data_IF_072463736984
#
_entry.id   IF_072463736984
#
_cell.length_a   1.000
_cell.length_b   1.000
_cell.length_c   1.000
_cell.angle_alpha   90.00
_cell.angle_beta   90.00
_cell.angle_gamma   90.00
#
_symmetry.space_group_name_H-M   'P 1'
#
loop_
_entity.id
_entity.type
_entity.pdbx_description
1 polymer ?
#
# COMPACT_ATOMS: atom_id res chain seq x y z
N UNK A 1 11.16 33.45 13.67
CA UNK A 1 10.32 32.03 13.50
C UNK A 1 11.72 31.08 12.60
N UNK A 2 12.34 30.16 12.75
CA UNK A 2 13.01 29.45 11.69
C UNK A 2 12.28 29.18 10.63
N UNK A 3 12.77 29.07 9.47
CA UNK A 3 11.90 29.01 8.57
C UNK A 3 11.48 27.41 8.28
N UNK A 4 9.97 26.84 7.65
CA UNK A 4 8.81 25.87 8.16
C UNK A 4 10.11 24.28 7.22
N UNK A 5 10.10 23.58 8.24
CA UNK A 5 10.19 22.33 7.41
C UNK A 5 9.73 22.08 6.50
N UNK A 6 10.62 21.82 5.42
CA UNK A 6 9.89 21.24 3.98
C UNK A 6 9.54 19.80 4.04
N UNK A 7 8.50 19.45 3.18
CA UNK A 7 8.28 17.59 2.64
C UNK A 7 8.25 17.73 1.49
N UNK A 8 8.34 16.10 0.57
CA UNK A 8 8.12 16.21 -0.46
C UNK A 8 7.43 14.75 -0.21
N UNK A 9 6.38 14.89 -1.07
CA UNK A 9 4.95 13.52 -1.09
C UNK A 9 5.17 13.44 -2.69
N UNK A 10 5.47 12.25 -2.95
CA UNK A 10 5.00 11.46 -4.05
C UNK A 10 3.37 10.93 -4.08
N UNK A 11 2.58 10.82 -5.44
CA UNK A 11 1.62 10.49 -5.48
C UNK A 11 0.34 11.51 -4.44
N UNK A 12 0.42 12.55 -4.50
CA UNK A 12 -0.39 13.50 -3.71
C UNK A 12 -1.29 14.02 -4.32
N UNK A 13 -1.66 13.55 -5.38
CA UNK A 13 -3.40 14.00 -6.09
C UNK A 13 -3.91 13.56 -5.49
N UNK A 14 -4.05 12.24 -4.86
CA UNK A 14 -5.57 11.74 -4.14
C UNK A 14 -5.15 10.44 -2.99
N UNK A 15 -5.99 10.19 -2.35
CA UNK A 15 -5.73 9.40 -1.41
C UNK A 15 -5.01 9.18 -0.41
N UNK A 16 -4.17 8.93 0.22
CA UNK A 16 -3.07 8.94 1.31
C UNK A 16 -2.31 10.17 1.01
N UNK A 17 -1.77 10.20 0.31
CA UNK A 17 -0.50 11.28 -0.24
C UNK A 17 -1.49 12.41 -0.20
N UNK A 18 -3.02 12.52 -1.03
CA UNK A 18 -3.66 13.86 -0.78
C UNK A 18 -4.06 14.20 0.73
N UNK A 19 -4.28 13.51 1.22
CA UNK A 19 -5.16 13.42 3.08
C UNK A 19 -3.75 14.01 3.07
N UNK A 20 -2.32 13.46 3.30
CA UNK A 20 -1.19 13.56 4.18
C UNK A 20 -0.38 15.08 3.50
N UNK A 21 -0.75 16.02 2.38
CA UNK A 21 -0.49 16.83 1.66
C UNK A 21 -0.96 18.03 2.66
N UNK A 22 -2.75 17.92 2.89
CA UNK A 22 -3.47 18.65 3.15
C UNK A 22 -3.25 19.00 4.57
N UNK A 23 -2.83 17.40 5.51
CA UNK A 23 -2.49 17.78 7.08
C UNK A 23 -1.34 18.74 7.34
N UNK A 24 -0.25 18.24 6.27
CA UNK A 24 0.80 18.77 6.79
C UNK A 24 1.07 20.29 6.18
N UNK A 25 0.03 20.80 5.40
CA UNK A 25 0.19 22.33 4.86
C UNK A 25 -0.30 22.80 6.41
N UNK A 26 -1.67 22.10 7.01
CA UNK A 26 -2.28 22.53 8.22
C UNK A 26 -1.40 22.80 9.58
N UNK A 27 -0.35 21.88 9.45
CA UNK A 27 0.87 21.87 10.83
C UNK A 27 2.05 22.59 10.10
N UNK A 28 1.63 23.45 9.17
CA UNK A 28 2.61 24.56 8.73
C UNK A 28 3.93 24.30 8.14
N UNK A 29 4.06 22.76 7.23
CA UNK A 29 5.08 22.53 6.88
C UNK A 29 5.17 23.18 5.54
N UNK A 30 6.02 23.38 4.52
CA UNK A 30 6.40 23.58 3.04
C UNK A 30 6.42 21.88 2.32
N UNK A 31 4.90 22.24 1.53
CA UNK A 31 5.14 20.90 1.43
C UNK A 31 5.02 21.11 -0.53
N UNK A 32 5.95 20.19 -1.05
CA UNK A 32 5.94 19.97 -2.14
C UNK A 32 5.12 18.46 -2.49
N UNK A 33 4.15 18.69 -3.45
CA UNK A 33 2.86 18.14 -3.70
C UNK A 33 3.51 17.65 -5.30
N UNK A 34 4.12 16.38 -5.22
CA UNK A 34 4.35 15.70 -6.18
C UNK A 34 4.13 14.97 -7.17
N UNK A 35 3.34 15.19 -8.33
CA UNK A 35 2.50 14.36 -8.88
C UNK A 35 2.87 14.26 -10.58
N UNK A 36 2.02 13.29 -11.32
CA UNK A 36 1.76 13.25 -13.14
C UNK A 36 1.64 14.57 -13.66
N UNK A 37 0.66 14.97 -12.99
CA UNK A 37 -0.36 16.29 -13.45
C UNK A 37 -0.67 17.36 -12.46
N UNK A 38 0.33 18.04 -11.71
CA UNK A 38 0.10 18.94 -10.77
C UNK A 38 -1.06 20.06 -10.91
N UNK A 39 -1.17 20.56 -12.61
CA UNK A 39 -2.32 21.38 -12.93
C UNK A 39 -3.47 20.83 -12.85
N UNK A 40 -4.19 20.02 -12.44
CA UNK A 40 -4.77 19.18 -12.41
C UNK A 40 -5.37 18.84 -10.47
N UNK A 41 -4.32 18.45 -10.04
CA UNK A 41 -4.10 18.71 -8.69
C UNK A 41 -3.79 19.53 -7.60
N UNK A 42 -3.25 20.08 -8.13
CA UNK A 42 -2.60 22.00 -6.93
C UNK A 42 -3.82 22.36 -6.90
N UNK A 43 -4.95 22.81 -7.57
CA UNK A 43 -6.19 23.59 -7.51
C UNK A 43 -6.77 22.49 -6.08
N UNK A 44 -7.00 21.36 -6.54
CA UNK A 44 -7.94 20.54 -5.36
C UNK A 44 -6.88 20.75 -4.08
N UNK A 45 -5.79 20.56 -3.84
CA UNK A 45 -5.02 20.82 -2.67
C UNK A 45 -5.14 22.09 -2.34
N UNK A 46 -5.59 23.55 -2.82
CA UNK A 46 -5.53 24.63 -2.58
C UNK A 46 -7.28 24.81 -2.12
N UNK A 47 -7.81 24.22 -2.60
CA UNK A 47 -9.27 24.24 -2.39
C UNK A 47 -9.51 23.76 -0.73
N UNK A 48 -8.97 22.46 -0.34
CA UNK A 48 -9.09 21.56 0.38
C UNK A 48 -7.91 22.29 1.77
N UNK A 49 -6.59 22.98 1.44
CA UNK A 49 -6.20 23.57 2.62
C UNK A 49 -6.62 24.93 2.96
N UNK A 50 -6.94 25.89 1.87
CA UNK A 50 -7.53 27.27 1.62
C UNK A 50 -6.60 28.13 1.45
N UNK A 51 -4.74 27.30 1.28
CA UNK A 51 -4.11 27.79 0.05
C UNK A 51 -3.95 28.99 -0.88
N UNK A 52 -3.70 30.34 -0.92
CA UNK A 52 -3.95 31.23 -1.88
C UNK A 52 -3.09 30.42 -2.74
N UNK A 53 -3.23 31.71 -4.25
CA UNK A 53 -2.73 31.43 -5.51
C UNK A 53 -1.05 31.44 -5.16
N UNK A 54 -0.40 32.62 -4.57
CA UNK A 54 0.75 33.15 -4.26
C UNK A 54 1.45 32.62 -3.14
N UNK A 55 0.60 31.70 -2.30
CA UNK A 55 1.33 30.44 -1.72
C UNK A 55 2.19 29.66 -2.04
N UNK A 56 3.85 30.04 -0.76
CA UNK A 56 4.98 29.52 -1.38
C UNK A 56 5.10 28.00 -1.02
N UNK A 57 3.71 27.87 0.40
CA UNK A 57 4.38 26.73 1.35
C UNK A 57 3.62 25.56 0.39
N UNK A 58 2.41 25.75 -0.68
CA UNK A 58 2.00 23.94 -1.20
C UNK A 58 2.75 24.34 -3.16
N UNK A 59 3.55 23.99 -3.34
CA UNK A 59 4.10 23.53 -4.27
C UNK A 59 3.59 22.58 -4.89
N UNK A 60 3.47 22.86 -6.71
CA UNK A 60 3.19 21.39 -7.06
C UNK A 60 4.75 21.27 -8.17
N UNK A 61 5.00 19.14 -8.41
CA UNK A 61 5.78 19.49 -8.61
C UNK A 61 5.66 18.38 -9.76
N UNK A 62 5.84 17.92 -10.71
CA UNK A 62 5.50 17.47 -11.99
C UNK A 62 6.57 16.08 -11.65
N UNK A 63 5.74 14.61 -11.55
CA UNK A 63 6.69 14.03 -11.18
C UNK A 63 5.78 12.73 -11.69
N UNK A 64 6.67 11.63 -12.91
CA UNK A 64 5.85 10.41 -13.14
C UNK A 64 7.87 9.76 -12.79
N UNK A 65 7.39 8.55 -12.15
CA UNK A 65 8.11 7.72 -11.23
C UNK A 65 8.78 6.69 -12.68
N UNK A 66 8.19 6.41 -13.54
CA UNK A 66 7.96 5.67 -14.83
C UNK A 66 9.52 6.02 -15.74
N UNK A 67 9.13 7.79 -15.91
CA UNK A 67 10.48 8.35 -16.18
C UNK A 67 11.43 8.86 -15.73
N UNK A 68 12.78 8.50 -16.06
CA UNK A 68 13.95 9.01 -15.70
C UNK A 68 14.13 10.34 -15.68
N UNK A 69 13.85 10.77 -17.16
CA UNK A 69 13.54 11.76 -17.31
C UNK A 69 12.97 13.19 -16.27
N UNK A 70 11.67 12.46 -16.14
CA UNK A 70 10.69 13.02 -15.63
C UNK A 70 10.88 13.40 -13.53
N UNK A 71 11.97 12.22 -13.44
CA UNK A 71 12.38 11.86 -12.21
C UNK A 71 13.68 12.92 -11.83
N UNK A 72 14.58 13.54 -12.95
CA UNK A 72 15.43 14.29 -12.80
C UNK A 72 15.47 15.62 -13.05
N UNK A 73 14.07 15.81 -13.69
CA UNK A 73 13.65 17.32 -13.80
C UNK A 73 12.73 17.61 -12.08
N UNK A 74 11.96 16.72 -12.27
CA UNK A 74 11.62 16.82 -10.67
C UNK A 74 12.56 17.19 -9.23
N UNK A 75 13.65 16.20 -9.25
CA UNK A 75 14.72 16.27 -8.37
C UNK A 75 15.21 17.93 -8.22
N UNK A 76 15.81 18.19 -9.70
CA UNK A 76 16.10 19.69 -9.98
C UNK A 76 15.12 20.86 -9.49
N UNK A 77 13.54 20.59 -9.65
CA UNK A 77 12.43 21.56 -9.55
C UNK A 77 12.33 21.61 -8.16
N UNK A 78 12.39 20.32 -6.83
CA UNK A 78 12.32 20.35 -5.61
C UNK A 78 13.70 21.25 -5.03
N UNK A 79 14.73 20.76 -5.63
CA UNK A 79 15.52 22.06 -5.42
C UNK A 79 16.01 23.12 -5.31
N UNK A 80 15.46 23.29 -6.93
CA UNK A 80 15.03 24.74 -6.62
C UNK A 80 14.01 26.00 -5.74
N UNK A 81 12.94 24.79 -5.81
CA UNK A 81 12.12 25.43 -4.69
C UNK A 81 12.10 25.44 -3.37
N UNK A 82 12.21 24.35 -2.72
CA UNK A 82 12.55 24.09 -1.27
C UNK A 82 14.34 24.04 -0.78
N UNK A 83 15.39 24.32 -1.63
CA UNK A 83 16.71 24.27 -1.43
C UNK A 83 16.50 22.42 -0.94
N UNK A 84 17.58 21.98 0.18
CA UNK A 84 17.10 20.65 0.33
C UNK A 84 16.15 20.18 1.23
N UNK A 85 15.25 19.40 0.42
CA UNK A 85 14.04 19.21 1.97
C UNK A 85 14.35 18.32 2.98
N UNK A 86 13.64 18.53 3.81
CA UNK A 86 14.45 18.13 4.51
C UNK A 86 13.50 16.62 5.21
N UNK A 87 12.27 16.44 4.28
CA UNK A 87 11.58 14.96 4.49
C UNK A 87 11.18 14.27 2.99
N UNK A 88 11.39 13.48 2.76
CA UNK A 88 10.69 12.77 1.27
C UNK A 88 9.95 11.54 1.65
N UNK A 89 8.57 11.52 1.36
CA UNK A 89 7.53 10.46 2.00
C UNK A 89 7.27 10.01 -0.02
N UNK A 90 8.00 8.47 0.21
CA UNK A 90 7.56 7.91 -0.79
C UNK A 90 6.08 6.78 -0.78
N UNK A 91 5.00 7.90 -1.17
CA UNK A 91 3.66 7.14 -0.97
C UNK A 91 3.23 6.84 -2.44
N UNK A 92 3.66 7.09 -3.04
CA UNK A 92 3.15 6.81 -4.75
C UNK A 92 3.46 5.11 -5.30
N UNK A 93 2.36 4.85 -5.11
CA UNK A 93 2.27 3.66 -6.03
C UNK A 93 0.74 3.05 -6.99
N UNK A 94 0.72 1.83 -7.03
CA UNK A 94 -0.23 0.56 -8.25
C UNK A 94 -0.44 -0.32 -7.46
N UNK A 95 -1.96 -0.51 -7.70
CA UNK A 95 -2.20 -1.99 -7.00
C UNK A 95 -2.34 -3.08 -8.39
N UNK A 96 -2.67 -4.26 -8.13
CA UNK A 96 -2.66 -5.13 -9.02
C UNK A 96 -4.09 -6.17 -8.41
N UNK A 97 -4.74 -6.54 -8.90
CA UNK A 97 -5.86 -8.11 -9.16
C UNK A 97 -5.26 -8.80 -10.13
N UNK A 98 -4.55 -10.32 -9.64
CA UNK A 98 -5.42 -11.38 -10.82
C UNK A 98 -3.71 -12.26 -9.79
N UNK A 99 -4.02 -13.81 -10.12
CA UNK A 99 -2.99 -14.57 -9.38
C UNK A 99 -2.08 -14.45 -10.11
N UNK A 100 -0.84 -15.24 -10.35
CA UNK A 100 0.39 -15.39 -10.51
C UNK A 100 0.50 -15.69 -11.87
N UNK A 101 -0.38 -16.61 -12.32
CA UNK A 101 -0.21 -17.62 -13.65
C UNK A 101 -1.15 -16.23 -14.86
N UNK A 102 -1.95 -15.34 -14.33
CA UNK A 102 -3.10 -14.43 -14.71
C UNK A 102 -2.37 -13.20 -15.23
N UNK A 103 -1.58 -12.80 -14.00
CA UNK A 103 -1.13 -11.64 -14.03
C UNK A 103 0.20 -11.03 -15.47
N UNK A 104 0.01 -10.43 -16.23
CA UNK A 104 0.89 -9.99 -17.35
C UNK A 104 2.34 -9.84 -16.56
N UNK A 105 3.54 -9.99 -17.40
CA UNK A 105 4.82 -9.84 -16.70
C UNK A 105 4.68 -7.79 -17.12
N UNK A 106 4.33 -7.36 -18.12
CA UNK A 106 4.31 -5.81 -18.14
C UNK A 106 3.75 -5.26 -16.96
N UNK A 107 2.75 -5.45 -16.17
CA UNK A 107 2.15 -5.50 -15.21
C UNK A 107 3.39 -5.49 -14.00
N UNK A 108 4.06 -6.55 -13.62
CA UNK A 108 5.00 -6.66 -13.02
C UNK A 108 6.22 -5.73 -13.03
N UNK A 109 6.46 -5.47 -13.76
CA UNK A 109 7.53 -4.62 -14.49
C UNK A 109 6.87 -3.31 -14.03
N UNK A 110 5.90 -2.94 -14.49
CA UNK A 110 5.29 -1.52 -13.94
C UNK A 110 4.90 -1.30 -12.55
N UNK A 111 4.77 -2.21 -11.57
CA UNK A 111 4.47 -2.02 -9.92
C UNK A 111 5.99 -1.91 -9.14
N UNK A 112 7.00 -2.98 -10.11
CA UNK A 112 8.55 -2.48 -9.61
C UNK A 112 9.10 -0.90 -9.67
N UNK A 113 8.89 -0.63 -11.28
CA UNK A 113 9.34 0.32 -11.57
C UNK A 113 8.44 1.93 -10.74
N UNK A 114 6.98 1.65 -10.42
CA UNK A 114 6.66 2.58 -9.86
C UNK A 114 6.76 2.88 -8.43
N UNK A 115 6.94 1.26 -7.75
CA UNK A 115 7.30 0.92 -6.53
C UNK A 115 8.44 1.04 -5.25
N UNK A 116 9.04 1.43 -6.59
CA UNK A 116 10.88 0.60 -5.62
C UNK A 116 11.85 1.06 -6.81
N UNK A 117 11.88 1.47 -8.11
CA UNK A 117 12.61 1.73 -8.58
C UNK A 117 13.02 3.41 -9.17
N UNK A 118 11.65 4.14 -8.91
CA UNK A 118 11.39 5.21 -9.15
C UNK A 118 11.60 5.61 -7.77
N UNK A 119 11.49 5.48 -7.19
CA UNK A 119 11.54 5.69 -5.29
C UNK A 119 13.25 5.90 -5.22
N UNK A 120 13.79 4.73 -5.56
CA UNK A 120 15.38 4.42 -5.38
C UNK A 120 15.84 5.99 -6.37
N UNK A 121 15.44 5.94 -7.89
CA UNK A 121 16.04 7.22 -8.20
C UNK A 121 15.49 8.41 -7.78
N UNK A 122 14.48 8.61 -7.15
CA UNK A 122 14.39 10.20 -6.68
C UNK A 122 15.06 10.51 -5.62
N UNK A 123 15.07 9.41 -4.41
CA UNK A 123 16.14 9.66 -3.35
C UNK A 123 17.16 9.53 -3.68
N UNK A 124 18.29 8.71 -4.84
CA UNK A 124 19.19 9.12 -5.46
C UNK A 124 19.83 10.44 -5.79
N UNK A 125 18.46 11.27 -6.53
CA UNK A 125 18.74 12.71 -7.02
C UNK A 125 19.04 13.02 -5.76
N UNK A 126 18.02 13.37 -4.85
CA UNK A 126 18.07 14.17 -3.75
C UNK A 126 18.34 13.91 -2.22
N UNK A 127 19.24 12.37 -2.34
CA UNK A 127 19.94 12.00 -0.88
C UNK A 127 21.13 13.05 -0.77
N UNK A 128 22.24 13.43 -2.12
CA UNK A 128 23.21 14.04 -1.97
C UNK A 128 22.90 15.69 -0.89
N UNK A 129 22.18 16.45 -1.23
CA UNK A 129 22.09 17.50 -0.66
C UNK A 129 21.42 17.14 1.21
N UNK A 130 20.79 16.36 1.35
CA UNK A 130 20.32 15.80 2.56
C UNK A 130 20.99 15.49 3.31
N UNK A 131 21.86 14.50 2.97
CA UNK A 131 23.17 14.16 3.17
C UNK A 131 24.11 15.41 3.58
N UNK A 132 24.47 16.23 2.78
CA UNK A 132 25.18 17.14 3.57
C UNK A 132 24.37 18.36 4.87
N UNK A 133 23.62 18.46 3.68
CA UNK A 133 22.24 19.18 5.27
C UNK A 133 22.95 18.16 6.60
N UNK A 134 22.71 17.21 6.93
CA UNK A 134 22.99 16.41 7.99
C UNK A 134 21.81 16.08 8.80
N UNK A 135 20.60 16.07 8.64
CA UNK A 135 19.31 16.11 8.87
C UNK A 135 18.12 15.34 8.13
N UNK A 136 17.23 14.82 8.45
CA UNK A 136 15.89 14.48 7.38
C UNK A 136 15.66 13.06 7.74
N UNK A 137 14.81 13.04 6.84
CA UNK A 137 13.44 11.88 7.29
C UNK A 137 13.43 11.13 6.17
N UNK A 138 13.39 9.86 5.59
CA UNK A 138 12.28 9.74 4.19
C UNK A 138 11.83 8.31 4.82
N UNK A 139 10.53 8.42 4.36
CA UNK A 139 9.70 7.95 4.83
C UNK A 139 8.97 7.41 3.63
N UNK A 140 9.03 5.77 3.69
CA UNK A 140 8.17 4.44 2.87
C UNK A 140 6.89 4.34 3.06
N UNK A 141 5.66 4.50 2.22
CA UNK A 141 4.95 4.26 2.55
C UNK A 141 4.28 2.48 1.67
N UNK A 142 4.64 0.90 2.80
CA UNK A 142 4.35 -0.08 2.48
C UNK A 142 2.82 -0.32 2.30
N UNK A 143 2.45 -1.45 2.96
CA UNK A 143 1.10 -1.87 2.98
C UNK A 143 1.29 -3.31 3.86
N UNK A 144 0.26 -4.07 4.55
CA UNK A 144 0.23 -5.12 4.75
C UNK A 144 0.32 -6.39 3.94
N UNK A 145 0.20 -5.85 2.62
CA UNK A 145 0.76 -7.11 1.46
C UNK A 145 2.15 -7.19 1.25
N UNK A 146 3.05 -5.83 1.55
CA UNK A 146 4.49 -5.51 2.09
C UNK A 146 4.89 -6.74 3.13
N UNK A 147 4.59 -6.74 4.65
CA UNK A 147 4.50 -7.66 5.23
C UNK A 147 4.51 -9.38 5.25
N UNK A 148 3.44 -9.15 4.54
CA UNK A 148 2.62 -10.95 4.08
C UNK A 148 2.35 -10.82 2.54
N UNK A 149 2.94 -11.70 1.83
CA UNK A 149 2.07 -12.13 0.25
C UNK A 149 0.72 -12.25 0.32
N UNK A 150 -0.21 -11.47 -0.09
CA UNK A 150 -1.46 -11.93 -0.38
C UNK A 150 -1.51 -12.40 -1.82
N UNK A 151 -2.76 -13.39 -1.69
CA UNK A 151 -3.10 -14.59 -3.20
C UNK A 151 -3.75 -12.95 -4.24
N UNK A 152 -3.99 -13.03 -5.07
CA UNK A 152 -4.49 -12.26 -6.39
C UNK A 152 -3.34 -10.65 -6.16
N UNK A 153 -2.80 -10.90 -5.62
CA UNK A 153 -2.01 -9.49 -5.63
C UNK A 153 -0.37 -9.82 -5.61
N UNK A 154 0.24 -10.72 -6.38
CA UNK A 154 1.62 -10.92 -5.71
C UNK A 154 2.75 -9.86 -6.33
N UNK A 155 2.48 -9.53 -7.35
CA UNK A 155 3.02 -8.46 -8.11
C UNK A 155 3.51 -6.62 -6.59
N UNK A 156 2.07 -6.48 -6.60
CA UNK A 156 2.41 -5.75 -5.58
C UNK A 156 2.66 -6.23 -4.08
N UNK A 157 2.58 -7.13 -3.89
CA UNK A 157 3.15 -7.88 -2.29
C UNK A 157 4.87 -8.30 -2.51
N UNK A 158 5.24 -8.35 -3.69
CA UNK A 158 6.45 -8.45 -3.83
C UNK A 158 7.36 -7.10 -3.97
N UNK A 159 6.70 -6.23 -4.81
CA UNK A 159 7.38 -4.38 -5.02
C UNK A 159 6.90 -3.87 -3.50
N UNK A 160 5.84 -4.17 -2.63
CA UNK A 160 5.97 -3.49 -1.18
C UNK A 160 6.83 -4.36 -0.26
N UNK A 161 7.00 -5.55 -0.53
CA UNK A 161 7.99 -6.35 0.26
C UNK A 161 9.79 -6.03 -0.18
N UNK A 162 9.55 -5.52 -1.53
CA UNK A 162 11.16 -5.11 -1.84
C UNK A 162 11.54 -3.47 -1.51
N UNK A 163 10.30 -2.77 -1.04
CA UNK A 163 10.31 -1.11 -0.65
C UNK A 163 10.75 -1.57 0.38
N UNK A 164 9.90 -2.07 2.02
CA UNK A 164 10.34 -2.19 3.02
C UNK A 164 11.94 -2.75 3.35
N UNK A 165 12.62 -3.64 2.07
CA UNK A 165 14.25 -4.35 2.66
C UNK A 165 14.95 -3.59 2.14
N UNK A 166 14.86 -2.36 0.82
CA UNK A 166 15.50 -1.53 0.46
C UNK A 166 15.61 -0.40 1.43
N UNK A 167 14.36 -0.01 2.35
CA UNK A 167 14.41 0.88 3.09
C UNK A 167 15.30 0.45 4.47
N UNK A 168 15.40 -0.86 5.09
CA UNK A 168 16.39 -1.25 6.12
C UNK A 168 17.84 -1.11 5.75
N UNK A 169 18.08 -1.73 4.44
CA UNK A 169 19.44 -1.16 4.14
C UNK A 169 20.16 -0.06 3.99
N UNK A 170 19.19 0.95 3.31
CA UNK A 170 19.27 2.65 3.11
C UNK A 170 19.60 3.06 4.83
N UNK A 171 18.65 2.74 5.74
CA UNK A 171 18.61 3.26 6.92
C UNK A 171 20.22 3.04 7.71
N UNK A 172 20.80 1.74 7.26
CA UNK A 172 22.18 1.58 7.83
C UNK A 172 23.17 2.65 7.10
N UNK A 173 22.59 2.99 5.75
CA UNK A 173 23.88 3.63 5.18
C UNK A 173 23.63 5.44 5.24
N UNK A 174 22.32 5.59 5.20
CA UNK A 174 22.24 7.41 5.52
C UNK A 174 22.51 7.72 7.13
N UNK A 175 22.35 6.68 8.06
CA UNK A 175 21.82 6.90 9.76
C UNK A 175 23.74 7.72 10.02
N UNK A 176 24.79 7.54 9.65
CA UNK A 176 25.84 8.17 10.13
C UNK A 176 25.87 9.41 9.75
N UNK A 177 25.27 9.92 8.57
CA UNK A 177 25.01 11.34 8.22
C UNK A 177 23.75 11.95 9.26
N UNK A 178 23.19 11.58 10.01
CA UNK A 178 22.25 12.36 10.69
C UNK A 178 21.01 11.89 10.03
N UNK A 179 20.44 11.40 8.99
CA UNK A 179 19.34 11.28 8.55
C UNK A 179 18.66 9.51 9.02
N UNK A 180 17.51 9.10 8.53
CA UNK A 180 16.91 8.16 8.98
C UNK A 180 15.36 8.27 8.29
N UNK A 181 15.17 6.46 8.41
CA UNK A 181 14.12 5.84 7.50
C UNK A 181 13.22 5.35 8.65
N UNK A 182 11.62 6.00 8.20
CA UNK A 182 10.37 5.41 8.59
C UNK A 182 9.86 4.38 7.42
N UNK A 183 9.39 3.09 7.76
CA UNK A 183 8.46 2.29 6.77
C UNK A 183 7.15 2.16 7.73
N UNK A 184 6.22 3.16 7.23
CA UNK A 184 4.90 3.10 7.58
C UNK A 184 4.29 1.99 6.45
N UNK A 185 3.66 0.82 7.04
CA UNK A 185 2.97 -0.01 6.66
C UNK A 185 1.58 0.17 7.24
N UNK A 186 1.05 0.48 5.91
CA UNK A 186 -0.55 0.63 6.07
C UNK A 186 -1.67 0.14 5.82
N UNK A 187 -2.63 -0.04 6.70
CA UNK A 187 -3.51 -0.90 7.19
C UNK A 187 -4.60 -0.56 5.78
N UNK A 188 -5.97 -0.96 6.72
CA UNK A 188 -7.21 -0.75 4.94
C UNK A 188 -7.69 0.73 5.14
N UNK A 189 -7.18 1.56 4.32
CA UNK A 189 -7.79 3.07 3.98
C UNK A 189 -8.90 3.05 3.10
N UNK A 190 -9.61 3.67 2.88
CA UNK A 190 -10.61 4.41 1.81
C UNK A 190 -10.33 5.07 1.44
N UNK A 191 -9.49 4.66 -0.51
CA UNK A 191 -8.69 5.05 -1.09
C UNK A 191 -8.78 4.39 -2.59
N UNK A 192 -8.67 5.10 -3.52
CA UNK A 192 -8.80 4.91 -5.45
C UNK A 192 -7.47 3.15 -5.36
N UNK A 193 -6.99 3.20 -4.74
CA UNK A 193 -6.00 2.72 -4.60
C UNK A 193 -6.05 1.02 -4.99
N UNK A 194 -7.87 0.48 -4.39
CA UNK A 194 -8.40 -0.53 -4.56
C UNK A 194 -9.64 -0.48 -5.56
N UNK A 195 -10.10 0.64 -5.71
CA UNK A 195 -10.76 0.87 -6.98
C UNK A 195 -10.29 0.41 -8.27
N UNK A 196 -11.33 0.24 -9.15
CA UNK A 196 -10.34 0.40 -10.54
C UNK A 196 -9.78 1.79 -11.34
N UNK A 197 -9.82 2.86 -10.79
CA UNK A 197 -8.56 3.92 -10.76
C UNK A 197 -7.17 3.82 -10.47
N UNK A 198 -6.92 2.48 -9.40
CA UNK A 198 -5.71 2.57 -9.08
C UNK A 198 -5.22 0.91 -9.24
N UNK A 199 -5.96 -0.06 -9.62
CA UNK A 199 -5.99 -1.43 -9.40
C UNK A 199 -6.06 -1.53 -11.10
N UNK A 200 -4.97 -2.23 -11.60
CA UNK A 200 -5.10 -3.34 -12.58
C UNK A 200 -5.63 -4.60 -12.65
N UNK A 201 -6.71 -4.76 -13.24
CA UNK A 201 -7.16 -6.02 -12.68
C UNK A 201 -7.29 -7.17 -14.02
N UNK A 202 -6.59 -7.95 -13.86
CA UNK A 202 -6.07 -9.26 -15.16
C UNK A 202 -6.89 -10.32 -14.52
N UNK A 203 -7.39 -10.06 -13.62
CA UNK A 203 -8.47 -11.85 -13.31
C UNK A 203 -9.33 -12.40 -14.04
N UNK A 204 -9.45 -13.68 -14.42
CA UNK A 204 -9.59 -14.30 -15.11
C UNK A 204 -11.15 -15.11 -13.88
N UNK A 205 -12.39 -14.12 -14.44
CA UNK A 205 -13.47 -14.91 -13.78
C UNK A 205 -13.82 -15.97 -14.31
N UNK A 206 -13.98 -16.28 -15.02
CA UNK A 206 -14.40 -17.52 -16.37
C UNK A 206 -13.05 -18.71 -15.79
N UNK A 207 -11.82 -18.37 -15.72
CA UNK A 207 -11.30 -19.39 -15.28
C UNK A 207 -10.95 -20.86 -14.13
N UNK A 208 -10.12 -21.42 -13.88
CA UNK A 208 -9.30 -22.48 -12.97
C UNK A 208 -10.04 -21.72 -11.66
N UNK A 209 -9.02 -20.21 -11.59
CA UNK A 209 -9.40 -19.38 -10.39
C UNK A 209 -10.39 -18.31 -10.00
N UNK A 210 -11.23 -18.63 -10.80
CA UNK A 210 -13.09 -18.28 -10.70
C UNK A 210 -13.56 -18.00 -9.17
N UNK A 211 -13.23 -19.46 -8.61
CA UNK A 211 -14.21 -19.50 -7.51
C UNK A 211 -13.15 -19.19 -6.36
N UNK A 212 -12.04 -18.82 -6.49
CA UNK A 212 -11.03 -18.10 -5.41
C UNK A 212 -11.41 -16.91 -5.23
N UNK A 213 -11.03 -16.68 -6.74
CA UNK A 213 -11.19 -14.35 -6.90
C UNK A 213 -13.28 -14.35 -6.05
N UNK A 214 -14.22 -15.08 -6.32
CA UNK A 214 -15.45 -14.27 -5.99
C UNK A 214 -14.89 -14.74 -4.34
N UNK A 215 -14.35 -15.56 -3.76
CA UNK A 215 -14.30 -15.85 -2.43
C UNK A 215 -13.60 -14.71 -1.56
N UNK A 216 -12.65 -14.56 -2.39
CA UNK A 216 -11.42 -13.61 -1.84
C UNK A 216 -12.37 -11.71 -2.15
N UNK A 217 -12.96 -11.74 -3.39
CA UNK A 217 -13.77 -10.61 -3.30
C UNK A 217 -14.73 -10.01 -1.96
N UNK A 218 -15.81 -11.64 -1.70
CA UNK A 218 -16.58 -11.62 -1.10
C UNK A 218 -16.06 -10.97 0.23
N UNK A 219 -15.02 -11.55 0.89
CA UNK A 219 -13.92 -10.92 1.67
C UNK A 219 -13.67 -9.96 2.05
N UNK A 220 -13.19 -9.09 0.53
CA UNK A 220 -12.21 -8.31 0.71
C UNK A 220 -12.97 -7.13 0.88
N UNK A 221 -14.44 -6.95 0.09
CA UNK A 221 -15.34 -5.89 0.21
C UNK A 221 -15.80 -6.20 1.52
N UNK A 222 -16.35 -7.33 2.33
CA UNK A 222 -16.29 -6.78 4.16
C UNK A 222 -14.88 -6.41 4.90
N UNK A 223 -13.93 -6.61 4.60
CA UNK A 223 -13.16 -6.13 5.13
C UNK A 223 -13.02 -4.51 5.06
N UNK A 224 -13.27 -4.19 3.41
CA UNK A 224 -13.09 -2.53 2.87
C UNK A 224 -14.34 -1.68 4.11
N UNK A 225 -15.56 -2.58 4.35
CA UNK A 225 -16.16 -1.68 4.87
C UNK A 225 -15.49 -1.04 6.61
N UNK A 226 -14.91 -2.38 6.79
CA UNK A 226 -13.96 -1.58 8.22
C UNK A 226 -12.67 -0.46 7.92
N UNK A 227 -12.44 -0.27 6.44
CA UNK A 227 -11.71 0.67 6.05
C UNK A 227 -11.66 2.38 6.40
N UNK A 228 -10.53 2.30 7.03
CA UNK A 228 -10.60 3.90 7.75
C UNK A 228 -10.24 4.79 6.30
N UNK A 229 -10.99 6.19 7.04
CA UNK A 229 -10.63 7.11 6.09
C UNK A 229 -9.47 7.58 6.08
N UNK A 230 -8.53 8.50 4.76
CA UNK A 230 -7.14 8.62 4.02
C UNK A 230 -6.57 9.36 5.77
N UNK A 231 -7.40 10.14 6.68
CA UNK A 231 -6.80 11.13 7.21
C UNK A 231 -5.98 10.51 8.47
N UNK A 232 -7.06 9.32 8.38
CA UNK A 232 -6.50 8.94 9.79
C UNK A 232 -5.12 8.12 9.91
N UNK A 233 -4.28 8.12 8.39
CA UNK A 233 -3.28 7.54 7.96
C UNK A 233 -2.00 9.32 8.40
N UNK A 234 -2.75 10.29 8.10
CA UNK A 234 -1.74 11.21 8.42
C UNK A 234 -1.03 11.32 9.77
N UNK A 235 -2.08 11.34 11.09
CA UNK A 235 -1.15 10.83 12.53
C UNK A 235 -0.11 9.79 12.95
N UNK A 236 -0.21 8.80 11.59
CA UNK A 236 1.21 7.92 11.20
C UNK A 236 2.25 8.65 11.16
N UNK A 237 1.92 9.22 9.72
CA UNK A 237 2.86 10.01 9.13
C UNK A 237 3.82 11.23 9.99
N UNK A 238 2.82 12.02 10.53
CA UNK A 238 3.82 12.67 11.84
C UNK A 238 4.18 12.26 12.44
N UNK A 239 3.94 11.50 13.43
CA UNK A 239 5.07 10.66 14.23
C UNK A 239 6.52 10.25 13.50
N UNK A 240 6.08 10.03 12.30
CA UNK A 240 7.38 8.81 11.19
C UNK A 240 8.36 10.10 10.81
N UNK A 241 7.61 11.88 10.72
CA UNK A 241 8.51 12.76 10.55
C UNK A 241 8.94 13.38 11.72
N UNK A 242 8.88 13.34 12.71
CA UNK A 242 9.24 13.45 14.20
C UNK A 242 10.14 12.92 14.87
N UNK A 243 10.13 11.05 14.01
CA UNK A 243 10.94 10.13 14.31
C UNK A 243 12.52 10.20 14.66
N UNK A 244 13.31 10.13 15.75
CA UNK A 244 14.76 10.28 15.60
C UNK A 244 15.58 8.94 15.76
N UNK A 245 14.64 7.86 15.72
CA UNK A 245 15.35 6.54 15.45
C UNK A 245 15.62 6.27 13.91
N UNK A 246 17.19 5.96 14.15
CA UNK A 246 18.14 5.61 12.50
C UNK A 246 16.68 5.35 11.14
N UNK A 247 16.31 3.63 11.89
CA UNK A 247 15.24 3.31 11.37
C UNK A 247 13.73 2.84 12.51
N UNK A 248 12.80 2.94 11.66
CA UNK A 248 11.52 2.02 12.20
C UNK A 248 10.24 1.86 11.54
N UNK A 249 9.96 0.96 11.62
CA UNK A 249 8.68 0.22 10.83
C UNK A 249 7.57 0.01 11.78
N UNK A 250 6.83 1.01 11.22
CA UNK A 250 5.43 1.59 11.86
C UNK A 250 3.86 0.74 11.59
N UNK A 251 3.25 -0.03 11.72
CA UNK A 251 1.57 -0.22 11.54
C UNK A 251 1.02 0.96 11.61
N UNK A 252 0.46 1.37 10.78
CA UNK A 252 -0.31 2.90 10.70
C UNK A 252 -1.86 2.11 10.64
N UNK A 253 -3.09 1.80 11.43
CA UNK A 253 -3.98 0.87 11.37
C UNK A 253 -4.07 -0.18 12.60
N UNK A 254 -5.17 -0.30 13.01
CA UNK A 254 -4.85 -1.86 14.09
C UNK A 254 -4.94 -2.87 13.72
N UNK A 255 -5.31 -2.92 11.91
CA UNK A 255 -4.92 -4.26 11.08
C UNK A 255 -3.80 -4.39 11.16
N UNK A 256 -2.74 -3.20 10.60
CA UNK A 256 -1.29 -3.26 9.96
C UNK A 256 -0.68 -3.31 11.54
N UNK A 257 -0.72 -2.49 12.73
CA UNK A 257 -0.08 -3.31 14.13
C UNK A 257 -0.41 -4.50 14.52
N UNK A 258 -1.39 -5.34 14.13
CA UNK A 258 -2.12 -6.57 14.93
C UNK A 258 -1.03 -7.22 14.32
N UNK A 259 -1.17 -7.40 12.63
CA UNK A 259 -0.02 -8.12 11.73
C UNK A 259 1.34 -8.54 12.20
N UNK A 260 1.70 -6.85 12.09
CA UNK A 260 3.19 -6.70 12.28
C UNK A 260 3.66 -7.40 13.81
N UNK A 261 2.63 -7.93 15.13
CA UNK A 261 2.89 -8.25 16.24
C UNK A 261 2.55 -9.93 15.85
N UNK A 262 1.44 -10.18 15.49
CA UNK A 262 1.98 -11.38 15.08
C UNK A 262 2.72 -11.97 14.00
N UNK A 263 2.97 -11.28 12.90
CA UNK A 263 4.59 -12.06 12.01
C UNK A 263 6.08 -11.74 12.60
N UNK A 264 5.85 -10.99 14.33
CA UNK A 264 6.59 -11.17 15.53
C UNK A 264 6.97 -12.34 16.07
N UNK A 265 5.68 -12.85 16.32
CA UNK A 265 5.61 -14.15 17.52
C UNK A 265 5.19 -15.29 16.84
N UNK A 266 4.80 -15.66 15.69
CA UNK A 266 3.89 -16.89 14.71
C UNK A 266 5.38 -17.32 13.60
N UNK A 267 5.38 -18.26 13.66
CA UNK A 267 6.57 -18.96 12.96
C UNK A 267 6.15 -19.02 11.50
N UNK A 268 6.49 -18.93 10.31
CA UNK A 268 5.81 -18.71 9.17
C UNK A 268 5.24 -19.15 8.45
N UNK A 269 4.94 -20.53 8.78
CA UNK A 269 4.12 -21.16 8.32
C UNK A 269 2.90 -21.55 9.25
N UNK A 270 2.68 -20.99 10.40
CA UNK A 270 1.47 -20.47 11.70
C UNK A 270 1.11 -19.18 10.38
N UNK A 271 1.89 -17.90 10.66
CA UNK A 271 1.20 -17.20 9.66
C UNK A 271 0.38 -17.10 8.31
N UNK A 272 0.98 -18.89 7.49
CA UNK A 272 0.59 -19.06 6.11
C UNK A 272 -0.68 -19.55 6.42
N UNK A 273 -1.17 -20.33 7.73
CA UNK A 273 -2.04 -20.64 7.96
C UNK A 273 -3.32 -20.12 8.52
N UNK A 274 -2.99 -19.22 8.51
CA UNK A 274 -3.76 -18.14 9.58
C UNK A 274 -4.33 -17.09 8.22
N UNK A 275 -3.39 -16.73 7.66
CA UNK A 275 -3.88 -15.83 6.18
C UNK A 275 -4.52 -17.00 5.71
N UNK A 276 -4.32 -18.12 4.85
CA UNK A 276 -5.00 -18.96 3.82
C UNK A 276 -6.81 -18.83 4.83
N UNK A 277 -6.70 -19.27 6.09
CA UNK A 277 -8.07 -19.29 6.75
C UNK A 277 -8.89 -17.92 6.86
N UNK A 278 -8.17 -17.03 7.02
CA UNK A 278 -8.58 -15.18 7.12
C UNK A 278 -9.31 -14.86 5.55
N UNK A 279 -8.39 -15.39 4.50
CA UNK A 279 -8.89 -15.18 3.60
C UNK A 279 -9.83 -16.28 2.33
N UNK A 280 -9.97 -17.44 3.40
CA UNK A 280 -10.47 -18.21 2.35
C UNK A 280 -10.22 -19.08 1.46
N UNK A 281 -8.67 -19.46 1.49
CA UNK A 281 -8.05 -20.40 0.61
C UNK A 281 -8.48 -21.79 0.76
N UNK A 282 -8.75 -23.03 0.12
CA UNK A 282 -8.67 -23.95 0.73
C UNK A 282 -7.09 -24.29 1.28
N UNK A 283 -7.49 -25.73 1.44
CA UNK A 283 -5.85 -26.55 1.83
C UNK A 283 -5.13 -27.34 0.80
N UNK A 284 -4.11 -27.11 1.37
CA UNK A 284 -2.83 -27.73 0.04
C UNK A 284 -3.85 -29.18 -0.35
N UNK A 285 -4.01 -29.17 -1.84
CA UNK A 285 -4.52 -30.75 -2.72
C UNK A 285 -6.03 -30.81 -2.68
N UNK A 286 -6.59 -29.47 -2.11
CA UNK A 286 -8.31 -30.03 -1.68
C UNK A 286 -8.99 -29.83 -2.88
N UNK A 287 -8.19 -28.69 -4.61
CA UNK A 287 -8.44 -28.78 -5.39
C UNK A 287 -8.34 -29.62 -6.68
N UNK A 288 -7.44 -30.47 -6.79
CA UNK A 288 -7.01 -31.58 -7.33
C UNK A 288 -8.37 -32.00 -8.04
N UNK A 289 -8.38 -31.43 -9.61
CA UNK A 289 -9.30 -32.16 -10.12
C UNK A 289 -10.30 -31.27 -10.61
N UNK A 290 -10.07 -29.97 -9.88
CA UNK A 290 -10.84 -29.06 -10.29
C UNK A 290 -12.23 -28.48 -9.34
N UNK A 291 -12.04 -29.90 -8.80
CA UNK A 291 -13.62 -29.83 -7.28
C UNK A 291 -13.51 -28.57 -6.50
N UNK A 292 -14.28 -28.18 -6.14
CA UNK A 292 -14.29 -27.03 -4.88
C UNK A 292 -14.53 -27.98 -3.49
N UNK A 293 -13.85 -27.97 -2.58
CA UNK A 293 -13.88 -28.69 -1.33
C UNK A 293 -15.19 -28.32 -0.32
N UNK A 294 -15.70 -29.20 -0.73
CA UNK A 294 -17.28 -29.26 0.19
C UNK A 294 -17.32 -28.66 1.83
N UNK A 295 -18.28 -27.64 2.18
CA UNK A 295 -18.11 -27.23 3.55
C UNK A 295 -18.88 -28.28 4.35
N UNK A 296 -18.07 -28.08 5.42
CA UNK A 296 -18.75 -28.60 6.66
C UNK A 296 -20.29 -29.39 7.00
N UNK A 297 -20.78 -28.26 6.62
CA UNK A 297 -22.38 -28.64 6.12
C UNK A 297 -23.18 -29.50 5.32
N UNK A 298 -22.00 -29.41 4.06
CA UNK A 298 -22.21 -29.90 2.78
C UNK A 298 -22.00 -31.68 2.93
N UNK A 299 -20.56 -31.46 3.44
CA UNK A 299 -20.01 -32.80 3.98
C UNK A 299 -20.77 -33.86 4.81
N UNK A 300 -21.75 -32.62 6.06
CA UNK A 300 -22.20 -33.43 6.95
C UNK A 300 -23.89 -33.82 6.29
N UNK A 301 -24.33 -33.46 4.99
CA UNK A 301 -25.48 -33.69 4.07
C UNK A 301 -24.91 -34.69 3.23
N UNK A 302 -23.68 -34.44 2.83
CA UNK A 302 -23.81 -35.76 1.72
C UNK A 302 -23.06 -37.09 2.72
N UNK A 303 -22.92 -36.69 3.78
CA UNK A 303 -22.87 -38.07 4.79
C UNK A 303 -24.11 -39.33 4.88
N UNK A 304 -24.82 -37.70 5.32
CA UNK A 304 -26.24 -38.05 5.63
C UNK A 304 -27.04 -38.50 4.87
N UNK A 305 -26.98 -38.48 3.43
CA UNK A 305 -27.34 -39.16 2.14
C UNK A 305 -27.26 -40.20 1.82
N UNK A 306 -25.43 -40.52 2.59
CA UNK A 306 -25.40 -42.04 2.19
C UNK A 306 -26.03 -43.01 3.25
N UNK A 307 -26.16 -42.30 4.67
CA UNK A 307 -26.34 -43.13 5.26
C UNK A 307 -27.83 -43.30 6.04
N UNK A 308 -28.31 -42.24 5.55
CA UNK A 308 -29.86 -41.57 6.06
C UNK A 308 -31.07 -42.58 5.38
N UNK A 309 -31.93 -43.14 5.16
CA UNK A 309 -33.32 -43.92 4.57
C UNK A 309 -33.66 -42.58 3.72
N UNK A 310 -34.50 -42.85 2.75
CA UNK A 310 -34.93 -41.52 1.85
C UNK A 310 -36.09 -41.08 2.33
N UNK A 311 -36.41 -41.35 3.42
CA UNK A 311 -37.81 -40.61 4.11
C UNK A 311 -37.49 -39.62 5.16
N UNK A 312 -36.51 -40.00 5.67
CA UNK A 312 -35.47 -39.34 6.95
C UNK A 312 -34.85 -37.55 5.95
N UNK A 313 -34.05 -37.88 4.78
CA UNK A 313 -33.52 -37.15 3.63
C UNK A 313 -34.20 -36.09 3.36
N UNK A 314 -35.67 -36.19 3.04
CA UNK A 314 -37.02 -35.36 2.65
C UNK A 314 -37.20 -34.18 3.75
N UNK A 315 -37.38 -34.45 4.98
CA UNK A 315 -37.52 -33.71 6.12
C UNK A 315 -36.06 -32.63 6.19
N UNK A 316 -34.93 -33.16 5.96
CA UNK A 316 -33.90 -32.36 5.91
C UNK A 316 -33.28 -31.11 5.07
N UNK A 317 -34.19 -31.33 3.73
CA UNK A 317 -34.01 -30.68 2.59
C UNK A 317 -34.95 -29.09 2.38
N UNK A 318 -33.83 -28.23 2.27
CA UNK A 318 -34.44 -26.55 2.47
C UNK A 318 -35.83 -26.42 1.89
N UNK A 319 -36.63 -26.00 2.48
CA UNK A 319 -37.96 -25.56 1.78
C UNK A 319 -37.86 -24.68 0.95
N UNK A 320 -37.87 -25.04 -0.38
CA UNK A 320 -37.75 -24.32 -1.66
C UNK A 320 -38.72 -23.10 -0.88
N UNK A 321 -38.02 -21.84 -0.71
CA UNK A 321 -39.01 -20.34 -1.13
C UNK A 321 -39.06 -19.87 -2.14
#
# INVERSE_FOLDING_TARGET
MGDPRSVVITGASRGLGFASAVRLYGEGWRVVAAMRTPDLGIPLLREATGAGDDDDRLIGVQLDLLDSASITAAAKAIEEAVGTPYALVHNAGISAAGMVEETDMSLWQRLFATSVLGPVALTQALLPSMRAAGEGRIVLVSSVAGVRGQPATAPYSAAKGALERWGESMACEIAPFGLGVTVLVAGAYDTEIITDAGTTDDRDLAGPYARLHHTMNTRGRFAMRLARPPERFTDGLLKALDDRAPFRRRGVGPDASMLLALNRVLPSSGMHHLSRIVLGIPRQGSMRGGAWPLTASQKAMVWAARVLPAPLLRRLAPKEQ
#
